data_IF_985630966789
#
_entry.id   IF_985630966789
#
_cell.length_a   1.000
_cell.length_b   1.000
_cell.length_c   1.000
_cell.angle_alpha   90.00
_cell.angle_beta   90.00
_cell.angle_gamma   90.00
#
_symmetry.space_group_name_H-M   'P 1'
#
loop_
_entity.id
_entity.type
_entity.pdbx_description
1 polymer ?
#
# COMPACT_ATOMS: atom_id res chain seq x y z
N UNK A 1 -6.27 -16.64 34.67
CA UNK A 1 -7.53 -17.21 34.03
C UNK A 1 -7.19 -16.73 33.29
N UNK A 2 -6.80 -17.88 31.57
CA UNK A 2 -6.61 -17.54 30.24
C UNK A 2 -8.88 -17.15 29.78
N UNK A 3 -8.40 -16.11 28.97
CA UNK A 3 -9.45 -16.79 27.73
C UNK A 3 -9.30 -16.47 26.80
N UNK A 4 -9.60 -17.44 25.89
CA UNK A 4 -9.42 -18.25 24.64
C UNK A 4 -10.72 -16.97 24.34
N UNK A 5 -10.20 -16.35 23.31
CA UNK A 5 -11.46 -15.71 22.17
C UNK A 5 -11.66 -16.70 21.46
N UNK A 6 -12.50 -17.61 20.86
CA UNK A 6 -12.79 -18.33 20.13
C UNK A 6 -12.93 -17.44 18.70
N UNK A 7 -12.31 -16.87 17.90
CA UNK A 7 -12.89 -16.65 16.62
C UNK A 7 -14.05 -17.61 15.85
N UNK A 8 -14.96 -17.40 15.59
CA UNK A 8 -15.87 -17.71 15.03
C UNK A 8 -15.54 -17.63 13.39
N UNK A 9 -14.43 -18.21 12.59
CA UNK A 9 -14.58 -18.43 11.29
C UNK A 9 -15.84 -18.63 10.39
N UNK A 10 -16.50 -17.79 9.83
CA UNK A 10 -18.06 -17.75 9.65
C UNK A 10 -17.38 -18.37 8.07
N UNK A 11 -18.21 -19.97 7.71
CA UNK A 11 -17.45 -20.41 6.64
C UNK A 11 -18.71 -19.64 5.86
N UNK A 12 -18.29 -19.12 4.71
CA UNK A 12 -18.66 -18.92 3.27
C UNK A 12 -18.36 -19.48 2.40
N UNK A 13 -19.50 -20.79 1.92
CA UNK A 13 -19.16 -21.97 0.57
C UNK A 13 -19.19 -20.81 -0.07
N UNK A 14 -18.22 -20.73 -0.56
CA UNK A 14 -17.49 -20.51 -2.44
C UNK A 14 -17.90 -21.34 -3.14
N UNK A 15 -18.77 -21.27 -4.27
CA UNK A 15 -19.23 -22.27 -5.49
C UNK A 15 -17.56 -22.71 -5.90
N UNK A 16 -17.62 -23.77 -5.90
CA UNK A 16 -15.90 -24.22 -6.59
C UNK A 16 -15.92 -24.03 -8.15
N UNK A 17 -17.04 -23.77 -8.57
CA UNK A 17 -17.45 -23.51 -10.34
C UNK A 17 -16.73 -22.14 -10.42
N UNK A 18 -17.41 -21.05 -9.43
CA UNK A 18 -16.74 -19.65 -9.86
C UNK A 18 -15.26 -19.60 -9.64
N UNK A 19 -15.03 -20.60 -8.88
CA UNK A 19 -13.07 -20.78 -8.29
C UNK A 19 -12.55 -21.34 -9.27
N UNK A 20 -13.04 -22.31 -10.06
CA UNK A 20 -12.32 -22.94 -11.51
C UNK A 20 -12.34 -21.78 -12.39
N UNK A 21 -13.62 -21.13 -12.98
CA UNK A 21 -13.58 -20.28 -13.58
C UNK A 21 -12.46 -19.04 -13.59
N UNK A 22 -12.69 -18.37 -12.56
CA UNK A 22 -11.46 -17.42 -12.01
C UNK A 22 -9.89 -17.63 -12.42
N UNK A 23 -10.09 -19.01 -11.93
CA UNK A 23 -8.17 -20.06 -11.84
C UNK A 23 -8.23 -20.08 -13.85
N UNK A 24 -9.12 -20.31 -14.29
CA UNK A 24 -8.93 -20.22 -15.66
C UNK A 24 -8.79 -18.85 -16.72
N UNK A 25 -9.54 -18.15 -16.24
CA UNK A 25 -9.36 -16.83 -17.07
C UNK A 25 -7.81 -15.80 -16.11
N UNK A 26 -7.21 -16.38 -15.20
CA UNK A 26 -6.34 -16.05 -14.46
C UNK A 26 -5.02 -16.13 -15.19
N UNK A 27 -5.33 -17.16 -16.44
CA UNK A 27 -3.98 -17.58 -17.07
C UNK A 27 -3.66 -16.93 -18.18
N UNK A 28 -4.91 -15.58 -18.79
CA UNK A 28 -4.64 -15.06 -19.72
C UNK A 28 -4.25 -13.38 -19.81
N UNK A 29 -3.84 -13.06 -18.29
CA UNK A 29 -4.34 -11.80 -17.92
C UNK A 29 -2.96 -11.55 -16.62
N UNK A 30 -1.89 -11.02 -17.40
CA UNK A 30 -0.61 -10.22 -16.75
C UNK A 30 0.35 -9.93 -17.31
N UNK A 31 -0.08 -9.04 -18.43
CA UNK A 31 1.68 -8.92 -19.62
C UNK A 31 1.85 -7.94 -18.95
N UNK A 32 1.52 -6.63 -18.09
CA UNK A 32 2.11 -5.78 -17.35
C UNK A 32 2.29 -6.03 -16.24
N UNK A 33 1.67 -6.24 -15.35
CA UNK A 33 1.72 -6.55 -13.89
C UNK A 33 3.54 -7.59 -14.02
N UNK A 34 3.33 -8.68 -14.79
CA UNK A 34 4.32 -9.78 -14.83
C UNK A 34 5.27 -8.75 -15.30
N UNK A 35 5.53 -8.34 -16.73
CA UNK A 35 6.34 -7.38 -16.60
C UNK A 35 7.32 -6.43 -15.87
N UNK A 36 6.39 -5.70 -15.35
CA UNK A 36 7.15 -4.61 -13.99
C UNK A 36 7.81 -6.23 -12.95
N UNK A 37 7.20 -7.08 -12.72
CA UNK A 37 8.04 -7.88 -11.55
C UNK A 37 8.99 -8.53 -12.70
N UNK A 38 9.06 -8.58 -13.82
CA UNK A 38 10.19 -9.44 -14.45
C UNK A 38 11.29 -8.15 -14.46
N UNK A 39 11.05 -7.10 -14.78
CA UNK A 39 12.44 -5.92 -14.62
C UNK A 39 12.36 -5.36 -13.27
N UNK A 40 11.98 -6.10 -12.51
CA UNK A 40 11.75 -5.36 -11.13
C UNK A 40 12.98 -6.83 -10.31
N UNK A 41 12.95 -8.08 -10.88
CA UNK A 41 14.09 -9.04 -10.28
C UNK A 41 15.37 -8.53 -11.28
N UNK A 42 15.52 -8.25 -12.12
CA UNK A 42 16.51 -7.52 -12.86
C UNK A 42 17.34 -6.52 -12.20
N UNK A 43 16.36 -5.25 -11.91
CA UNK A 43 16.77 -3.93 -11.04
C UNK A 43 17.38 -4.47 -9.78
N UNK A 44 16.50 -5.89 -8.90
CA UNK A 44 17.11 -6.17 -7.87
C UNK A 44 18.37 -6.85 -7.53
N UNK A 45 18.70 -7.92 -8.78
CA UNK A 45 19.94 -8.10 -9.00
C UNK A 45 21.14 -7.15 -9.31
N UNK A 46 21.22 -6.05 -9.67
CA UNK A 46 21.52 -4.85 -9.91
C UNK A 46 21.47 -4.44 -8.09
N UNK A 47 20.91 -4.27 -7.77
CA UNK A 47 21.04 -3.65 -6.41
C UNK A 47 21.54 -4.47 -5.64
N UNK A 48 21.55 -5.71 -5.37
CA UNK A 48 22.39 -6.62 -4.84
C UNK A 48 23.62 -6.96 -4.91
N UNK A 49 24.14 -6.43 -6.06
CA UNK A 49 25.46 -6.41 -6.63
C UNK A 49 26.29 -5.40 -6.05
N UNK A 50 25.71 -4.12 -5.97
CA UNK A 50 26.43 -3.59 -5.34
C UNK A 50 26.22 -3.44 -3.79
N UNK A 51 25.00 -3.76 -3.19
CA UNK A 51 24.85 -3.91 -1.68
C UNK A 51 24.76 -5.31 -1.57
N UNK A 52 24.50 -5.77 -0.86
CA UNK A 52 24.69 -7.09 -0.53
C UNK A 52 23.43 -7.48 0.35
N UNK A 53 22.93 -8.46 -0.08
CA UNK A 53 21.69 -8.66 0.98
C UNK A 53 22.48 -8.91 2.63
N UNK A 54 23.55 -9.35 2.99
CA UNK A 54 24.00 -9.66 4.41
C UNK A 54 24.23 -8.14 4.59
N UNK A 55 24.85 -7.12 3.77
CA UNK A 55 25.06 -6.02 4.33
C UNK A 55 24.03 -5.17 4.86
N UNK A 56 22.49 -5.02 3.90
CA UNK A 56 21.33 -4.49 3.96
C UNK A 56 20.75 -4.76 5.19
N UNK A 57 20.95 -6.17 5.37
CA UNK A 57 19.81 -7.03 6.82
C UNK A 57 20.84 -6.55 7.88
N UNK A 58 22.07 -6.45 7.83
CA UNK A 58 23.05 -5.89 9.23
C UNK A 58 22.20 -4.67 9.40
N UNK A 59 22.45 -3.90 8.59
CA UNK A 59 21.96 -2.28 8.44
C UNK A 59 20.64 -2.26 9.07
N UNK A 60 19.12 -3.07 8.73
CA UNK A 60 18.25 -2.70 9.04
C UNK A 60 17.82 -3.27 10.32
N UNK A 61 18.93 -4.42 11.29
CA UNK A 61 18.80 -4.77 12.62
C UNK A 61 19.45 -3.78 13.42
N UNK A 62 20.43 -2.84 12.84
CA UNK A 62 21.23 -2.10 13.44
C UNK A 62 20.15 -0.68 13.36
N UNK A 63 19.34 -0.17 12.68
CA UNK A 63 18.60 0.83 12.53
C UNK A 63 17.37 0.14 13.98
N UNK A 64 16.56 -1.07 13.78
CA UNK A 64 15.78 -1.32 14.05
C UNK A 64 16.40 -1.39 15.78
N UNK A 65 17.33 -1.36 16.25
CA UNK A 65 17.81 -1.06 17.78
C UNK A 65 17.92 0.26 18.19
N UNK A 66 17.67 0.89 17.39
CA UNK A 66 17.36 2.42 17.69
C UNK A 66 15.95 2.33 17.65
N UNK A 67 15.27 2.42 19.05
CA UNK A 67 13.66 2.87 19.90
C UNK A 67 13.20 4.21 19.55
N UNK A 68 14.33 5.16 19.15
CA UNK A 68 13.79 6.22 18.85
C UNK A 68 12.39 6.42 18.43
N UNK A 69 12.11 5.62 17.97
CA UNK A 69 10.60 5.87 16.50
C UNK A 69 9.20 4.96 16.98
N UNK A 70 8.13 5.35 17.00
CA UNK A 70 6.98 4.15 16.75
C UNK A 70 7.25 3.14 15.74
N UNK A 71 7.22 1.79 15.95
CA UNK A 71 6.95 1.05 14.48
C UNK A 71 5.59 0.71 14.21
N UNK A 72 4.59 0.78 15.06
CA UNK A 72 3.11 1.07 14.31
C UNK A 72 2.44 2.20 13.93
N UNK A 73 3.64 3.62 13.90
CA UNK A 73 2.90 4.90 13.22
C UNK A 73 1.97 4.57 12.72
N UNK A 74 2.20 3.87 11.37
CA UNK A 74 1.10 3.83 10.12
C UNK A 74 -0.39 3.31 10.53
N UNK A 75 -0.16 2.44 11.03
CA UNK A 75 -1.40 1.54 11.67
C UNK A 75 -2.01 2.53 12.62
N UNK A 76 -1.64 3.14 13.89
CA UNK A 76 -2.20 4.28 14.76
C UNK A 76 -2.71 5.41 13.77
N UNK A 77 -1.95 6.18 12.91
CA UNK A 77 -2.52 7.38 12.19
C UNK A 77 -3.75 6.95 11.23
N UNK A 78 -3.80 5.26 10.87
CA UNK A 78 -5.17 4.93 9.95
C UNK A 78 -6.72 5.14 11.06
N UNK A 79 -5.82 4.32 12.00
CA UNK A 79 -7.18 3.50 13.04
C UNK A 79 -7.90 4.78 13.75
N UNK A 80 -7.67 6.38 13.29
CA UNK A 80 -8.11 7.71 13.83
C UNK A 80 -9.37 7.54 13.78
N UNK A 81 -10.31 7.98 14.44
CA UNK A 81 -11.88 8.35 14.28
C UNK A 81 -12.13 9.73 12.83
N UNK A 82 -12.96 8.92 12.12
CA UNK A 82 -13.14 9.51 10.62
C UNK A 82 -11.78 9.04 9.76
N UNK A 83 -12.20 9.59 8.84
CA UNK A 83 -11.54 9.15 7.35
C UNK A 83 -10.31 9.82 7.23
N UNK A 84 -9.23 8.78 7.31
CA UNK A 84 -7.52 9.37 7.07
C UNK A 84 -7.14 9.38 5.54
N UNK A 85 -6.27 9.81 5.47
CA UNK A 85 -5.59 10.10 4.15
C UNK A 85 -4.04 9.99 4.39
N UNK A 86 -3.68 9.09 3.26
CA UNK A 86 -2.80 8.70 2.74
C UNK A 86 -1.99 9.69 1.41
N UNK A 87 -1.70 10.39 1.65
CA UNK A 87 -1.08 11.26 0.49
C UNK A 87 0.33 10.68 -0.13
N UNK A 88 -0.16 10.19 -1.53
CA UNK A 88 0.69 9.84 -2.34
C UNK A 88 1.55 10.79 -3.33
N UNK A 89 2.92 10.43 -3.55
CA UNK A 89 3.56 11.50 -4.08
C UNK A 89 4.21 10.47 -5.50
N UNK A 90 4.04 10.82 -6.68
CA UNK A 90 4.02 9.92 -7.86
C UNK A 90 4.55 11.21 -9.17
N UNK A 91 5.49 10.50 -9.87
CA UNK A 91 5.83 11.40 -10.81
C UNK A 91 5.26 11.13 -12.09
N UNK A 92 5.11 9.55 -12.04
CA UNK A 92 4.38 8.67 -13.54
C UNK A 92 3.51 7.28 -12.71
N UNK A 93 2.80 6.99 -13.76
CA UNK A 93 2.30 5.50 -13.30
C UNK A 93 2.48 4.97 -15.34
N UNK A 94 2.36 4.14 -14.89
CA UNK A 94 1.86 3.35 -16.26
C UNK A 94 0.16 3.56 -17.41
N UNK A 95 -0.55 4.31 -16.39
CA UNK A 95 -1.83 4.63 -17.19
C UNK A 95 -2.13 6.32 -17.19
N UNK A 96 -1.51 6.96 -16.86
CA UNK A 96 -1.43 8.55 -16.79
C UNK A 96 -0.33 8.74 -17.50
N UNK A 97 1.00 8.04 -17.67
CA UNK A 97 2.10 8.81 -18.29
C UNK A 97 2.71 9.67 -17.17
N UNK A 98 3.20 10.81 -17.50
CA UNK A 98 3.91 11.50 -16.40
C UNK A 98 2.98 12.60 -15.95
N UNK A 99 2.78 12.96 -14.92
CA UNK A 99 1.82 13.48 -14.20
C UNK A 99 3.19 14.66 -13.30
N UNK A 100 2.13 15.92 -13.98
CA UNK A 100 2.93 17.27 -13.55
C UNK A 100 4.53 17.27 -13.08
N UNK A 101 5.18 17.07 -13.73
CA UNK A 101 7.02 17.17 -13.88
C UNK A 101 7.38 18.31 -13.06
N UNK A 102 6.27 19.53 -12.84
CA UNK A 102 6.89 20.03 -12.38
C UNK A 102 6.91 21.08 -11.17
N UNK A 103 5.93 19.61 -10.34
CA UNK A 103 5.70 19.85 -8.72
C UNK A 103 7.14 19.58 -8.34
N UNK A 104 7.52 20.29 -6.88
CA UNK A 104 8.68 19.79 -6.54
C UNK A 104 8.28 19.16 -5.35
N UNK A 105 9.23 17.98 -5.22
CA UNK A 105 8.53 17.39 -4.09
C UNK A 105 8.78 17.45 -2.65
N UNK A 106 10.01 18.65 -2.34
CA UNK A 106 9.87 19.31 -0.92
C UNK A 106 8.36 20.11 -0.68
N UNK A 107 8.55 20.56 -1.85
CA UNK A 107 6.96 21.82 -1.15
C UNK A 107 6.07 20.76 -1.53
N UNK A 108 6.03 19.64 -2.17
CA UNK A 108 4.32 19.26 -1.75
C UNK A 108 4.66 18.38 -0.67
N UNK A 109 5.75 17.97 -0.33
CA UNK A 109 5.50 17.10 1.28
C UNK A 109 5.27 18.30 2.52
N UNK A 110 5.84 19.60 2.36
CA UNK A 110 4.93 20.49 3.25
C UNK A 110 3.91 20.84 3.45
N UNK A 111 3.05 21.03 2.08
CA UNK A 111 1.64 20.38 2.14
C UNK A 111 0.72 19.39 2.57
N UNK A 112 1.30 18.36 2.79
CA UNK A 112 0.88 16.92 3.48
C UNK A 112 1.15 17.01 5.22
N UNK A 113 2.23 17.09 5.43
CA UNK A 113 2.76 17.71 6.75
C UNK A 113 1.85 18.15 7.40
N UNK A 114 1.05 18.78 6.99
CA UNK A 114 -0.51 19.40 7.72
C UNK A 114 -1.59 18.82 7.60
N UNK A 115 -2.06 18.23 6.73
CA UNK A 115 -2.76 17.80 5.95
C UNK A 115 -3.33 16.00 5.91
N UNK A 116 -2.29 15.08 5.78
CA UNK A 116 -2.58 13.87 5.76
C UNK A 116 -2.04 13.01 6.72
N UNK A 117 -2.32 11.63 6.86
CA UNK A 117 -2.50 10.93 8.48
C UNK A 117 -1.03 9.96 7.96
N UNK A 118 -0.83 9.61 6.34
CA UNK A 118 0.25 9.23 6.18
C UNK A 118 0.69 9.53 5.00
N UNK A 119 1.81 9.13 4.74
CA UNK A 119 2.61 9.63 3.25
C UNK A 119 2.81 8.12 2.25
N UNK A 120 2.59 8.31 0.93
CA UNK A 120 2.74 7.01 0.19
C UNK A 120 4.18 7.37 -1.31
N UNK A 121 5.16 7.14 -0.98
CA UNK A 121 5.98 7.05 -1.83
C UNK A 121 6.38 6.50 -3.19
N UNK A 122 6.60 6.61 -3.96
CA UNK A 122 6.44 5.29 -4.84
C UNK A 122 8.14 5.37 -5.22
N UNK A 123 8.91 4.13 -4.95
CA UNK A 123 10.26 3.51 -5.05
C UNK A 123 10.09 2.88 -6.26
N UNK A 124 9.44 2.49 -6.90
CA UNK A 124 9.19 1.67 -8.20
C UNK A 124 10.05 2.30 -8.99
N UNK A 125 11.45 2.05 -9.97
CA UNK A 125 12.02 3.29 -10.42
C UNK A 125 11.55 3.17 -12.64
N UNK A 126 11.48 1.73 -12.72
CA UNK A 126 11.14 1.49 -14.26
C UNK A 126 10.08 2.48 -14.61
N UNK A 127 8.86 1.85 -14.21
CA UNK A 127 7.64 1.70 -14.42
C UNK A 127 6.69 3.23 -13.76
N UNK A 128 7.13 3.72 -12.48
CA UNK A 128 6.48 4.50 -11.93
C UNK A 128 7.32 5.94 -11.86
N UNK A 129 8.77 6.17 -12.05
CA UNK A 129 9.80 6.64 -12.39
C UNK A 129 9.78 7.62 -10.42
N UNK A 130 9.78 6.39 -9.70
CA UNK A 130 10.36 6.21 -8.56
C UNK A 130 10.96 6.11 -8.06
N UNK A 131 11.95 6.33 -7.05
CA UNK A 131 13.18 5.97 -6.09
C UNK A 131 13.13 6.47 -4.88
N UNK A 132 13.85 5.65 -4.21
CA UNK A 132 14.32 5.26 -2.66
C UNK A 132 14.94 6.28 -2.45
N UNK A 133 15.66 7.43 -2.83
CA UNK A 133 16.30 8.61 -2.65
C UNK A 133 14.90 9.85 -2.74
N UNK A 134 13.77 9.53 -2.77
CA UNK A 134 12.48 10.21 -2.52
C UNK A 134 12.06 9.90 -1.09
N UNK A 135 12.15 8.85 -0.87
CA UNK A 135 11.45 8.45 0.47
C UNK A 135 12.37 8.73 1.49
N UNK A 136 14.04 8.86 1.27
CA UNK A 136 15.14 9.54 2.29
C UNK A 136 14.84 11.21 2.35
N UNK A 137 14.70 11.44 1.24
CA UNK A 137 14.32 12.83 1.23
C UNK A 137 12.51 13.59 1.75
N UNK A 138 12.06 12.71 1.35
CA UNK A 138 10.41 12.48 2.60
C UNK A 138 10.94 12.48 4.31
N UNK A 139 11.49 11.26 4.46
CA UNK A 139 11.55 11.55 5.44
C UNK A 139 12.83 12.12 6.64
N UNK A 140 13.58 12.81 5.94
CA UNK A 140 14.62 14.07 6.10
C UNK A 140 13.87 14.98 6.71
N UNK A 141 12.23 15.44 6.01
CA UNK A 141 11.45 16.38 5.96
C UNK A 141 9.81 16.18 6.76
N UNK A 142 9.98 14.80 7.22
CA UNK A 142 8.79 14.56 7.54
C UNK A 142 8.56 13.45 8.49
N UNK A 143 7.56 14.00 10.14
CA UNK A 143 7.76 12.94 10.89
C UNK A 143 6.22 12.32 10.94
N UNK A 144 5.68 12.14 9.56
CA UNK A 144 4.35 11.40 9.27
C UNK A 144 4.79 9.86 8.90
N UNK A 145 4.12 8.97 8.97
CA UNK A 145 4.74 7.44 8.55
C UNK A 145 4.77 7.45 6.97
N UNK A 146 5.61 6.84 6.72
CA UNK A 146 6.30 6.93 5.25
C UNK A 146 5.90 5.04 5.05
N UNK A 147 4.70 5.35 3.66
CA UNK A 147 4.45 3.42 3.05
C UNK A 147 5.38 3.90 1.81
N UNK A 148 6.10 2.99 2.02
CA UNK A 148 7.45 2.39 0.88
C UNK A 148 6.49 1.72 -0.24
N UNK A 149 5.90 2.44 -1.48
CA UNK A 149 5.14 1.78 -2.36
C UNK A 149 5.47 1.52 -3.27
N UNK A 150 5.57 0.25 -3.55
CA UNK A 150 6.79 -0.79 -4.28
C UNK A 150 6.17 -2.47 -4.64
N UNK A 151 6.67 -2.76 -5.95
CA UNK A 151 6.17 -4.10 -5.79
C UNK A 151 7.42 -5.01 -5.32
N UNK A 152 6.97 -5.39 -3.55
CA UNK A 152 8.04 -5.93 -3.07
C UNK A 152 7.76 -7.43 -3.67
N UNK A 153 8.78 -8.05 -4.00
CA UNK A 153 9.21 -9.33 -4.08
C UNK A 153 10.30 -9.86 -3.59
N UNK A 154 11.17 -9.61 -2.62
CA UNK A 154 12.22 -10.33 -2.41
C UNK A 154 12.56 -9.48 -0.86
N UNK A 155 13.38 -10.14 -0.23
CA UNK A 155 13.27 -9.86 0.95
C UNK A 155 14.55 -8.58 1.27
N UNK A 156 15.40 -8.57 0.56
CA UNK A 156 16.62 -7.32 0.49
C UNK A 156 15.46 -6.17 0.46
N UNK A 157 14.65 -5.87 0.01
CA UNK A 157 13.58 -4.87 -0.15
C UNK A 157 12.92 -4.32 1.14
N UNK A 158 12.41 -5.65 2.03
CA UNK A 158 12.05 -5.22 3.19
C UNK A 158 13.01 -4.65 4.13
N UNK A 159 14.48 -5.32 4.11
CA UNK A 159 15.69 -4.16 4.83
C UNK A 159 15.81 -3.19 4.32
N UNK A 160 15.73 -2.71 3.34
CA UNK A 160 15.87 -1.66 2.69
C UNK A 160 15.01 -0.74 3.25
N UNK A 161 13.70 -1.09 3.26
CA UNK A 161 12.39 -0.28 3.41
C UNK A 161 12.93 0.51 4.90
N UNK A 162 13.55 -0.60 5.52
CA UNK A 162 13.52 -0.44 6.99
C UNK A 162 14.82 1.23 7.36
N UNK A 163 15.92 0.69 6.09
CA UNK A 163 17.23 1.31 6.54
C UNK A 163 17.28 2.64 5.79
N UNK A 164 16.46 2.58 4.99
CA UNK A 164 16.05 4.06 4.48
C UNK A 164 14.65 4.99 4.65
N UNK A 165 14.45 4.68 5.99
CA UNK A 165 13.27 5.23 6.91
C UNK A 165 12.14 5.31 6.80
N UNK A 166 11.52 3.99 5.86
CA UNK A 166 9.73 3.58 5.79
C UNK A 166 9.43 2.83 7.39
N UNK A 167 7.99 3.21 7.39
CA UNK A 167 7.10 3.11 8.84
C UNK A 167 6.46 1.78 7.88
N UNK A 168 5.77 1.80 6.70
CA UNK A 168 4.97 0.70 6.28
C UNK A 168 5.56 0.21 5.15
N UNK A 169 5.18 -1.20 4.23
CA UNK A 169 5.42 -1.52 3.02
C UNK A 169 3.98 -1.89 2.90
N UNK A 170 4.12 -2.25 1.16
CA UNK A 170 2.98 -2.69 0.67
C UNK A 170 3.25 -4.51 -0.16
N UNK A 171 2.09 -5.00 0.48
CA UNK A 171 2.06 -5.96 0.07
C UNK A 171 1.28 -6.06 -1.18
N UNK A 172 1.49 -7.02 -2.45
CA UNK A 172 -0.11 -7.17 -3.30
C UNK A 172 -0.09 -8.41 -3.56
N UNK A 173 -1.32 -8.78 -3.37
CA UNK A 173 -1.91 -10.17 -3.21
C UNK A 173 -1.22 -11.06 -4.53
N UNK A 174 -2.05 -10.23 -5.93
CA UNK A 174 -1.90 -10.54 -6.84
C UNK A 174 -0.75 -10.99 -7.51
N UNK A 175 0.66 -10.69 -6.72
CA UNK A 175 2.16 -11.27 -7.59
C UNK A 175 2.65 -11.94 -6.29
N UNK A 176 2.30 -12.75 -5.43
CA UNK A 176 2.83 -13.21 -4.28
C UNK A 176 2.26 -14.16 -4.24
N UNK A 177 2.50 -15.29 -3.84
CA UNK A 177 1.89 -16.75 -3.65
C UNK A 177 1.85 -16.59 -2.31
N UNK A 178 0.97 -17.66 -1.39
CA UNK A 178 0.81 -17.67 -0.07
C UNK A 178 1.97 -17.86 0.82
N UNK A 179 2.79 -18.65 0.59
CA UNK A 179 4.38 -19.07 1.35
C UNK A 179 4.89 -17.81 1.46
N UNK A 180 5.25 -16.78 0.25
CA UNK A 180 5.60 -15.49 0.31
C UNK A 180 5.07 -14.46 0.90
N UNK A 181 3.30 -14.41 0.65
CA UNK A 181 2.68 -13.27 1.52
C UNK A 181 2.85 -13.19 2.92
N UNK A 182 3.01 -14.74 3.37
CA UNK A 182 3.08 -14.71 5.06
C UNK A 182 4.60 -14.64 5.10
N UNK A 183 5.45 -15.08 4.54
CA UNK A 183 7.02 -15.04 5.11
C UNK A 183 6.93 -13.27 5.09
N UNK A 184 6.41 -12.40 4.20
CA UNK A 184 6.91 -11.21 4.37
C UNK A 184 6.02 -10.60 5.08
N UNK A 185 5.02 -10.91 5.52
CA UNK A 185 4.05 -10.39 6.57
C UNK A 185 4.73 -10.42 7.99
N UNK A 186 5.49 -11.68 7.91
CA UNK A 186 6.50 -12.17 9.11
C UNK A 186 7.61 -11.25 9.29
N UNK A 187 8.51 -11.01 8.09
CA UNK A 187 9.47 -10.41 8.02
C UNK A 187 9.38 -8.74 8.55
N UNK A 188 8.49 -8.29 8.09
CA UNK A 188 8.02 -7.03 7.90
C UNK A 188 7.33 -6.66 9.85
N UNK A 189 6.94 -7.73 10.49
CA UNK A 189 6.60 -7.55 12.00
C UNK A 189 7.30 -7.89 12.35
N UNK A 190 8.81 -8.87 12.42
CA UNK A 190 10.51 -8.42 12.96
C UNK A 190 11.18 -7.36 12.51
N UNK A 191 10.89 -6.44 11.80
CA UNK A 191 11.45 -5.25 11.10
C UNK A 191 10.80 -4.05 11.90
N UNK A 192 9.64 -4.06 12.46
CA UNK A 192 8.45 -3.14 12.90
C UNK A 192 8.23 -2.08 11.70
N UNK A 193 7.60 -3.00 10.75
CA UNK A 193 6.92 -2.17 9.39
C UNK A 193 5.68 -2.93 9.49
N UNK A 194 5.00 -1.80 9.27
CA UNK A 194 3.40 -1.68 9.06
C UNK A 194 3.30 -2.27 7.82
N UNK A 195 2.06 -3.52 7.24
CA UNK A 195 1.41 -3.00 6.00
C UNK A 195 0.66 -3.12 5.52
N UNK A 196 0.34 -2.64 4.53
CA UNK A 196 -0.57 -2.67 3.59
C UNK A 196 -0.68 -3.50 2.68
N UNK A 197 -2.25 -4.11 2.94
CA UNK A 197 -2.12 -5.53 2.08
C UNK A 197 -2.88 -5.37 1.04
N UNK A 198 -2.27 -5.35 -0.42
CA UNK A 198 -3.81 -4.31 -1.61
C UNK A 198 -3.84 -5.98 -1.96
N UNK A 199 -5.43 -5.73 -2.30
CA UNK A 199 -6.30 -6.61 -3.27
C UNK A 199 -6.91 -6.04 -4.03
N UNK A 200 -7.02 -7.14 -4.88
CA UNK A 200 -8.53 -6.72 -6.23
C UNK A 200 -9.78 -7.59 -6.16
N UNK A 201 -9.82 -8.87 -5.58
CA UNK A 201 -10.49 -9.93 -5.41
C UNK A 201 -10.99 -10.02 -4.17
N UNK A 202 -12.11 -11.11 -4.20
CA UNK A 202 -12.51 -11.65 -2.90
C UNK A 202 -11.29 -12.84 -2.34
N UNK A 203 -10.89 -13.79 -3.48
CA UNK A 203 -9.97 -14.29 -2.99
C UNK A 203 -8.55 -13.91 -2.34
N UNK A 204 -8.28 -12.86 -2.54
CA UNK A 204 -7.42 -11.99 -2.46
C UNK A 204 -7.63 -11.80 -0.48
N UNK A 205 -8.55 -11.29 -0.80
CA UNK A 205 -9.25 -10.80 0.69
C UNK A 205 -9.30 -11.60 1.98
N UNK A 206 -9.18 -13.11 1.36
CA UNK A 206 -9.28 -14.08 2.29
C UNK A 206 -7.96 -14.50 2.47
N UNK A 207 -6.99 -14.33 1.61
CA UNK A 207 -5.56 -14.69 1.99
C UNK A 207 -5.11 -13.44 2.85
N UNK A 208 -5.77 -12.10 2.55
CA UNK A 208 -4.69 -11.48 3.60
C UNK A 208 -5.18 -11.46 5.13
N UNK A 209 -6.75 -11.93 4.87
CA UNK A 209 -7.35 -12.58 6.19
C UNK A 209 -6.38 -13.45 7.08
N UNK A 210 -6.34 -14.49 5.79
CA UNK A 210 -5.45 -15.52 6.64
C UNK A 210 -3.85 -15.20 7.35
N UNK A 211 -3.64 -14.40 6.61
CA UNK A 211 -2.06 -13.54 7.59
C UNK A 211 -3.02 -12.33 8.49
N UNK A 212 -3.91 -11.92 8.92
CA UNK A 212 -4.32 -11.55 9.96
C UNK A 212 -3.75 -9.99 9.42
N UNK A 213 -3.63 -10.03 8.69
CA UNK A 213 -3.59 -8.55 8.17
C UNK A 213 -4.43 -7.14 8.87
N UNK A 214 -3.96 -6.37 9.61
CA UNK A 214 -4.95 -5.57 10.04
C UNK A 214 -4.97 -3.76 9.36
N UNK A 215 -4.35 -3.84 8.21
CA UNK A 215 -4.56 -2.76 7.24
C UNK A 215 -5.06 -3.46 5.64
N UNK A 216 -5.99 -3.75 5.04
CA UNK A 216 -5.76 -4.02 3.91
C UNK A 216 -6.30 -3.10 2.73
N UNK A 217 -5.99 -3.31 1.65
CA UNK A 217 -6.08 -1.74 1.13
C UNK A 217 -6.82 -2.70 0.01
N UNK A 218 -8.41 -1.88 -0.55
CA UNK A 218 -8.83 -2.48 -1.86
C UNK A 218 -8.75 -1.43 -3.05
N UNK A 219 -7.63 -2.03 -3.79
CA UNK A 219 -7.35 -0.92 -5.06
C UNK A 219 -8.60 -1.25 -6.50
N UNK A 220 -8.91 -0.05 -6.25
CA UNK A 220 -10.31 -0.14 -7.33
C UNK A 220 -9.64 0.23 -8.88
N UNK A 221 -8.32 0.10 -9.15
CA UNK A 221 -8.03 0.05 -10.35
C UNK A 221 -7.74 -1.66 -10.79
N UNK A 222 -7.99 -2.48 -11.82
CA UNK A 222 -8.06 -3.27 -12.12
C UNK A 222 -6.95 -3.71 -13.19
N UNK A 223 -5.68 -4.10 -12.32
CA UNK A 223 -4.41 -4.10 -13.11
C UNK A 223 -4.08 -5.09 -14.40
N UNK A 224 -4.97 -5.28 -14.83
CA UNK A 224 -5.41 -6.03 -16.29
C UNK A 224 -5.24 -5.30 -17.34
N UNK A 225 -6.70 -3.97 -17.35
CA UNK A 225 -7.11 -3.44 -18.42
C UNK A 225 -7.38 -1.88 -17.78
N UNK A 226 -6.22 -1.53 -16.79
CA UNK A 226 -6.39 -0.43 -16.14
C UNK A 226 -7.69 0.34 -15.61
N UNK A 227 -9.01 -0.11 -15.97
CA UNK A 227 -10.04 0.27 -15.60
C UNK A 227 -10.31 0.75 -13.99
N UNK A 228 -10.67 1.68 -13.96
CA UNK A 228 -11.38 1.95 -12.20
C UNK A 228 -12.51 1.94 -12.15
N UNK A 229 -13.05 1.31 -11.13
CA UNK A 229 -14.41 1.30 -10.42
C UNK A 229 -14.48 1.34 -8.89
N UNK A 230 -15.10 2.39 -8.38
CA UNK A 230 -15.38 2.51 -6.99
C UNK A 230 -16.42 1.18 -6.08
N UNK A 231 -16.33 0.73 -7.62
CA UNK A 231 -18.30 -0.64 -6.85
C UNK A 231 -16.94 -1.86 -6.38
N UNK A 232 -15.62 -1.49 -7.12
CA UNK A 232 -14.45 -2.48 -6.49
C UNK A 232 -14.91 -2.42 -4.91
N UNK A 233 -14.34 -1.61 -4.33
CA UNK A 233 -14.29 -0.93 -2.76
C UNK A 233 -16.11 -1.52 -2.43
N UNK A 234 -17.02 -1.23 -2.67
CA UNK A 234 -18.43 -1.87 -2.44
C UNK A 234 -18.96 -3.04 -2.57
N UNK A 235 -18.34 -3.97 -3.29
CA UNK A 235 -18.01 -5.30 -3.16
C UNK A 235 -17.11 -5.90 -2.77
N UNK A 236 -16.27 -5.77 -2.30
CA UNK A 236 -15.35 -6.24 -1.47
C UNK A 236 -15.18 -6.18 0.08
N UNK A 237 -15.66 -4.67 0.68
CA UNK A 237 -15.63 -4.09 1.83
C UNK A 237 -16.72 -5.00 2.90
N UNK A 238 -17.22 -5.84 1.80
CA UNK A 238 -18.80 -7.21 2.92
C UNK A 238 -17.72 -8.09 3.59
N UNK A 239 -16.72 -8.30 3.17
CA UNK A 239 -15.99 -9.45 3.46
C UNK A 239 -14.91 -9.19 4.33
N UNK A 240 -14.73 -7.72 4.43
CA UNK A 240 -13.51 -7.51 5.16
C UNK A 240 -14.10 -7.37 6.90
N UNK A 241 -13.79 -7.71 8.13
CA UNK A 241 -14.21 -7.66 9.36
C UNK A 241 -14.02 -6.00 9.74
N UNK A 242 -15.10 -5.56 10.68
CA UNK A 242 -15.55 -3.92 10.85
C UNK A 242 -13.94 -3.72 11.99
N UNK A 243 -13.44 -4.64 12.56
CA UNK A 243 -12.01 -4.21 13.32
C UNK A 243 -10.80 -4.42 12.32
N UNK A 244 -11.04 -4.96 11.09
CA UNK A 244 -9.60 -4.14 10.37
C UNK A 244 -9.89 -2.92 9.60
N UNK A 245 -8.69 -2.03 9.24
CA UNK A 245 -8.73 -1.16 8.92
C UNK A 245 -8.78 -1.23 7.08
N UNK A 246 -9.42 -0.61 6.50
CA UNK A 246 -9.94 -0.74 5.19
C UNK A 246 -9.67 0.35 4.33
N UNK A 247 -8.72 0.44 3.67
CA UNK A 247 -8.28 1.80 2.79
C UNK A 247 -8.78 1.54 1.52
N UNK A 248 -9.52 2.24 0.77
CA UNK A 248 -9.85 2.66 -0.52
C UNK A 248 -8.26 3.40 -1.42
N UNK A 249 -8.24 2.50 -2.92
CA UNK A 249 -7.11 3.11 -3.47
C UNK A 249 -7.36 2.94 -4.96
N UNK A 250 -7.27 3.96 -5.54
CA UNK A 250 -7.18 4.59 -6.48
C UNK A 250 -8.75 5.29 -7.46
N UNK A 251 -9.23 6.11 -8.01
CA UNK A 251 -10.35 6.73 -8.82
C UNK A 251 -11.18 7.58 -7.81
N UNK A 252 -10.36 8.17 -6.71
CA UNK A 252 -10.57 8.82 -5.75
C UNK A 252 -10.52 10.77 -6.39
N UNK A 253 -11.74 10.90 -6.80
CA UNK A 253 -11.68 12.49 -7.41
C UNK A 253 -12.55 13.64 -7.26
N UNK A 254 -13.79 13.23 -6.57
CA UNK A 254 -14.76 14.25 -6.37
C UNK A 254 -15.16 14.24 -5.15
N UNK A 255 -16.01 15.03 -4.68
CA UNK A 255 -16.57 15.05 -2.99
C UNK A 255 -17.65 14.00 -3.11
N UNK A 256 -17.93 13.39 -4.59
CA UNK A 256 -19.13 12.29 -4.46
C UNK A 256 -18.46 10.92 -4.47
N UNK A 257 -17.57 10.67 -4.95
CA UNK A 257 -16.82 9.52 -4.43
C UNK A 257 -16.02 9.54 -2.75
N UNK A 258 -16.01 10.44 -2.24
CA UNK A 258 -15.31 10.53 -0.79
C UNK A 258 -17.04 10.19 -0.06
N UNK A 259 -18.45 10.71 -0.60
CA UNK A 259 -19.32 10.41 -0.10
C UNK A 259 -19.68 9.08 0.27
N UNK A 260 -19.74 8.67 -1.52
CA UNK A 260 -19.91 7.28 -1.44
C UNK A 260 -19.07 6.04 -0.38
N UNK A 261 -17.74 6.31 -0.74
CA UNK A 261 -16.75 5.63 -0.03
C UNK A 261 -16.58 6.01 1.45
N UNK A 262 -17.27 6.98 2.17
CA UNK A 262 -17.56 7.04 3.61
C UNK A 262 -18.86 6.26 3.78
N UNK A 263 -19.89 6.37 2.98
CA UNK A 263 -21.25 5.53 3.32
C UNK A 263 -20.88 3.90 3.38
N UNK A 264 -19.66 3.37 3.06
CA UNK A 264 -19.42 2.33 2.68
C UNK A 264 -18.34 1.57 4.11
N UNK A 265 -18.31 2.44 4.75
CA UNK A 265 -17.69 2.22 5.88
C UNK A 265 -15.99 2.03 5.61
N UNK A 266 -15.59 2.75 4.79
CA UNK A 266 -13.94 2.80 4.73
C UNK A 266 -13.48 4.11 5.81
N UNK A 267 -11.76 3.67 5.74
CA UNK A 267 -11.51 4.07 7.27
C UNK A 267 -10.23 4.95 6.59
N UNK A 268 -9.56 4.96 5.57
CA UNK A 268 -8.76 5.46 4.83
C UNK A 268 -8.87 5.36 3.67
N UNK A 269 -8.50 6.84 2.52
CA UNK A 269 -7.89 6.62 1.33
C UNK A 269 -6.25 6.76 0.89
N UNK A 270 -5.96 6.22 -0.07
CA UNK A 270 -4.88 6.23 -1.13
C UNK A 270 -4.80 7.22 -1.87
N UNK A 271 -4.96 8.54 -2.13
CA UNK A 271 -5.13 9.78 -3.00
C UNK A 271 -3.55 10.00 -3.59
N UNK A 272 -3.45 9.81 -4.57
CA UNK A 272 -1.84 10.04 -5.61
C UNK A 272 -2.50 11.13 -6.66
N UNK A 273 -3.43 10.24 -7.79
CA UNK A 273 -3.47 11.82 -9.17
C UNK A 273 -4.32 12.98 -8.38
N UNK A 274 -5.71 12.91 -7.88
CA UNK A 274 -6.06 14.36 -7.60
C UNK A 274 -5.25 15.14 -6.98
N UNK A 275 -4.37 14.48 -6.20
CA UNK A 275 -3.39 15.62 -5.01
C UNK A 275 -2.18 16.17 -6.13
N UNK A 276 -1.40 15.40 -6.74
CA UNK A 276 -0.94 15.88 -7.87
C UNK A 276 -1.36 16.77 -8.74
N UNK A 277 -2.62 16.19 -9.13
CA UNK A 277 -3.40 17.90 -10.06
C UNK A 277 -3.53 18.77 -8.95
N UNK A 278 -4.25 19.06 -8.35
CA UNK A 278 -4.50 19.97 -7.70
C UNK A 278 -3.78 21.26 -6.99
N UNK A 279 -4.07 22.49 -7.16
CA UNK A 279 -3.23 23.43 -6.96
C UNK A 279 -2.86 23.57 -5.14
N UNK A 280 -3.82 23.00 -4.43
CA UNK A 280 -3.80 23.11 -3.42
C UNK A 280 -4.18 21.99 -2.58
N UNK A 281 -3.49 20.31 -2.23
CA UNK A 281 -3.96 19.14 -2.04
C UNK A 281 -4.26 19.31 -0.54
N UNK A 282 -3.77 20.14 0.13
CA UNK A 282 -3.65 20.88 1.52
C UNK A 282 -5.24 20.93 1.83
N UNK A 283 -6.17 21.81 0.95
CA UNK A 283 -7.45 21.93 1.34
C UNK A 283 -8.23 21.06 0.37
N UNK A 284 -8.18 20.50 -0.36
CA UNK A 284 -8.60 19.11 -0.95
C UNK A 284 -8.53 18.36 0.16
N UNK A 285 -7.82 17.66 0.73
CA UNK A 285 -7.73 16.81 2.16
C UNK A 285 -8.25 17.27 3.72
N UNK A 286 -7.94 18.03 3.50
CA UNK A 286 -8.96 18.97 5.11
C UNK A 286 -10.34 18.92 5.02
N UNK A 287 -10.91 19.28 3.35
CA UNK A 287 -12.34 19.41 3.00
C UNK A 287 -12.64 17.89 3.42
N UNK A 288 -12.29 16.96 2.46
CA UNK A 288 -12.34 15.36 2.19
C UNK A 288 -12.59 14.64 4.11
N UNK A 289 -11.69 15.14 4.75
CA UNK A 289 -11.87 14.76 6.27
C UNK A 289 -13.01 15.30 6.57
N UNK A 290 -13.38 16.54 6.70
CA UNK A 290 -14.51 17.30 7.24
C UNK A 290 -15.89 16.92 6.76
N UNK A 291 -15.63 16.17 5.52
CA UNK A 291 -17.39 15.88 5.36
C UNK A 291 -17.61 14.21 5.82
#
# INVERSE_FOLDING_TARGET
>A
MQHFYEVKVLHVEFDRRTVLLSTLLRKEVSMILDTIVEDKKIRLREEKDKLTLEYMRDKAYSVLKDKSRDTTLFYHNLAKAGISIIGEFKKASPSAGDINSSIDLLTRIDEYNDSVDAISCLTEKDHFKGSTEYLKQIRAKSTLPILRKDFMIDEYQFYEAKVIGADAILLICAILDDVQLKAFYQLSQELGLDVLVECHDEVEIERALEIEAPVIGINNRNLNDFTISLDTTKRLKKYIPEEIIVVSESGIKTDDDVRFLKDLGVDAFLIGQSFMESKSPRELARRWKEM
#
